data_IF_750660912226
#
_entry.id   IF_750660912226
#
_cell.length_a   1.000
_cell.length_b   1.000
_cell.length_c   1.000
_cell.angle_alpha   90.00
_cell.angle_beta   90.00
_cell.angle_gamma   90.00
#
_symmetry.space_group_name_H-M   'P 1'
#
loop_
_entity.id
_entity.type
_entity.pdbx_description
1 polymer ?
#
# COMPACT_ATOMS: atom_id res chain seq x y z
N UNK A 1 26.26 56.07 6.99
CA UNK A 1 26.02 56.84 7.63
C UNK A 1 24.41 57.99 7.27
N UNK A 2 24.54 58.38 5.97
CA UNK A 2 23.28 58.98 5.46
C UNK A 2 21.91 58.35 5.90
N UNK A 3 21.54 56.79 5.82
CA UNK A 3 20.30 56.75 5.90
C UNK A 3 19.97 56.51 7.53
N UNK A 4 20.87 55.84 8.47
CA UNK A 4 20.49 55.93 9.97
C UNK A 4 20.80 57.63 10.31
N UNK A 5 21.17 58.61 9.73
CA UNK A 5 20.35 59.73 10.31
C UNK A 5 19.41 60.17 9.78
N UNK A 6 18.76 59.24 8.80
CA UNK A 6 17.27 59.95 8.56
C UNK A 6 15.86 59.26 8.87
N UNK A 7 16.10 57.93 10.22
CA UNK A 7 15.72 57.53 10.51
C UNK A 7 14.74 56.31 9.38
N UNK A 8 15.94 55.98 8.76
CA UNK A 8 15.34 54.74 7.16
C UNK A 8 15.93 53.74 8.41
N UNK A 9 15.33 53.57 9.35
CA UNK A 9 16.04 51.89 9.77
C UNK A 9 16.01 50.87 8.40
N UNK A 10 17.04 49.74 8.16
CA UNK A 10 16.53 48.57 7.48
C UNK A 10 15.53 47.74 7.54
N UNK A 11 14.54 47.66 6.89
CA UNK A 11 13.19 47.31 6.85
C UNK A 11 13.21 46.10 6.75
N UNK A 12 14.33 45.39 5.97
CA UNK A 12 14.65 43.97 5.67
C UNK A 12 15.88 42.93 6.24
N UNK A 13 16.66 43.95 7.32
CA UNK A 13 17.71 43.86 8.04
C UNK A 13 17.63 43.53 9.40
N UNK A 14 16.19 43.85 10.16
CA UNK A 14 16.09 43.17 11.30
C UNK A 14 15.13 42.42 11.65
N UNK A 15 14.96 41.29 10.67
CA UNK A 15 13.77 40.10 11.04
C UNK A 15 14.78 38.96 10.71
N UNK A 16 16.57 38.89 10.81
CA UNK A 16 16.81 37.82 11.59
C UNK A 16 16.94 38.55 12.77
N UNK A 17 16.52 37.31 14.27
CA UNK A 17 16.08 37.35 15.03
C UNK A 17 17.53 37.73 15.92
N UNK A 18 18.31 38.74 16.17
CA UNK A 18 19.22 38.66 16.96
C UNK A 18 19.12 39.04 18.27
N UNK A 19 19.20 37.86 19.12
CA UNK A 19 18.91 37.77 20.63
C UNK A 19 17.86 37.58 21.29
N UNK A 20 17.24 36.42 21.26
CA UNK A 20 16.67 35.60 22.09
C UNK A 20 17.60 34.19 22.31
N UNK A 21 18.33 34.28 22.82
CA UNK A 21 19.40 32.89 23.45
C UNK A 21 18.69 31.80 23.23
N UNK A 22 18.10 31.82 22.46
CA UNK A 22 17.34 30.00 22.03
C UNK A 22 17.27 30.11 20.60
N UNK A 23 17.64 28.58 20.34
CA UNK A 23 17.51 27.73 19.00
C UNK A 23 16.29 27.73 18.56
N UNK A 24 15.82 28.72 17.96
CA UNK A 24 14.29 28.81 16.95
C UNK A 24 13.80 27.57 16.63
N UNK A 25 14.58 26.38 15.81
CA UNK A 25 14.29 24.97 15.51
C UNK A 25 14.49 24.07 17.09
N UNK A 26 14.28 24.44 18.32
CA UNK A 26 14.51 23.89 19.51
C UNK A 26 12.96 23.29 19.57
N UNK A 27 12.28 23.53 19.32
CA UNK A 27 11.31 22.93 19.08
C UNK A 27 10.71 21.69 18.11
N UNK A 28 11.37 22.07 17.13
CA UNK A 28 11.30 21.48 15.87
C UNK A 28 12.49 20.14 15.89
N UNK A 29 13.39 19.99 16.52
CA UNK A 29 14.40 19.26 16.42
C UNK A 29 13.78 17.86 16.73
N UNK A 30 12.77 17.82 17.55
CA UNK A 30 11.70 16.46 18.11
C UNK A 30 10.28 16.02 17.59
N UNK A 31 10.30 16.90 16.27
CA UNK A 31 9.69 16.17 15.45
C UNK A 31 9.69 15.21 15.47
N UNK A 32 8.21 14.31 15.41
CA UNK A 32 8.50 13.00 14.59
C UNK A 32 9.22 13.33 13.16
N UNK A 33 9.91 12.15 12.56
CA UNK A 33 10.32 12.24 11.39
C UNK A 33 9.16 11.61 10.50
N UNK A 34 8.81 12.67 9.49
CA UNK A 34 7.76 11.99 8.41
C UNK A 34 8.11 10.70 8.07
N UNK A 35 6.72 9.55 7.87
CA UNK A 35 6.56 8.08 7.31
C UNK A 35 7.41 8.40 5.89
N UNK A 36 7.09 7.06 4.92
CA UNK A 36 7.32 7.16 3.51
C UNK A 36 5.87 8.22 2.90
N UNK A 37 4.83 7.49 3.79
CA UNK A 37 3.40 7.71 3.16
C UNK A 37 3.06 9.40 3.34
N UNK A 38 3.83 9.86 4.88
CA UNK A 38 3.73 11.19 5.08
C UNK A 38 4.37 11.58 3.87
N UNK A 39 5.51 11.32 3.38
CA UNK A 39 6.33 12.46 2.43
C UNK A 39 5.40 12.22 0.91
N UNK A 40 5.46 10.80 0.65
CA UNK A 40 4.23 10.50 -0.63
C UNK A 40 3.37 11.44 -0.58
N UNK A 41 2.48 12.20 0.29
CA UNK A 41 1.64 12.39 0.06
C UNK A 41 1.50 14.31 -0.39
N UNK A 42 2.85 14.38 1.24
CA UNK A 42 3.27 15.89 0.44
C UNK A 42 3.35 16.24 -0.52
N UNK A 43 4.39 15.30 -1.40
CA UNK A 43 4.66 15.30 -2.31
C UNK A 43 3.90 15.45 -4.00
N UNK A 44 3.03 14.41 -3.77
CA UNK A 44 1.64 14.42 -4.28
C UNK A 44 1.22 15.86 -4.00
N UNK A 45 1.07 15.97 -2.85
CA UNK A 45 -0.13 17.33 -2.67
C UNK A 45 0.65 18.92 -3.10
N UNK A 46 1.96 18.86 -3.26
CA UNK A 46 3.08 19.91 -3.63
C UNK A 46 3.20 20.04 -4.87
N UNK A 47 3.66 18.57 -5.66
CA UNK A 47 4.25 18.78 -6.71
C UNK A 47 3.30 17.79 -7.72
N UNK A 48 2.49 17.06 -6.97
CA UNK A 48 1.15 16.65 -8.46
C UNK A 48 2.10 15.15 -8.59
N UNK A 49 3.07 14.78 -8.10
CA UNK A 49 3.69 14.19 -8.68
C UNK A 49 4.96 13.60 -6.99
N UNK A 50 5.08 11.88 -7.02
CA UNK A 50 6.48 11.46 -6.59
C UNK A 50 7.39 11.53 -7.23
N UNK A 51 8.37 11.92 -5.94
CA UNK A 51 10.04 11.71 -6.51
C UNK A 51 10.54 11.09 -5.59
N UNK A 52 10.34 10.85 -3.96
CA UNK A 52 10.91 10.31 -3.14
C UNK A 52 11.33 8.65 -3.31
N UNK A 53 10.06 8.35 -3.89
CA UNK A 53 9.52 6.97 -4.34
C UNK A 53 8.20 7.04 -4.87
N UNK A 54 7.37 5.22 -5.02
CA UNK A 54 6.63 5.02 -5.86
C UNK A 54 5.22 4.73 -4.22
N UNK A 55 4.42 4.68 -4.38
CA UNK A 55 3.60 4.47 -3.68
C UNK A 55 3.05 2.69 -3.43
N UNK A 56 3.54 2.36 -4.70
CA UNK A 56 3.69 0.63 -4.58
C UNK A 56 4.92 -0.03 -4.26
N UNK A 57 6.03 0.92 -3.51
CA UNK A 57 6.80 0.22 -3.02
C UNK A 57 7.13 -0.15 -1.33
N UNK A 58 5.99 0.37 -0.83
CA UNK A 58 5.64 -0.28 0.21
C UNK A 58 5.09 -1.73 0.38
N UNK A 59 4.62 -1.69 -0.79
CA UNK A 59 3.98 -3.78 -1.32
C UNK A 59 4.37 -4.41 -1.97
N UNK A 60 5.27 -3.47 -2.70
CA UNK A 60 6.24 -4.55 -3.66
C UNK A 60 6.02 -5.93 -2.99
N UNK A 61 6.87 -6.52 -2.22
CA UNK A 61 7.26 -7.82 -2.35
C UNK A 61 5.98 -8.64 -1.95
N UNK A 62 4.58 -8.06 -1.35
CA UNK A 62 3.33 -9.00 -1.47
C UNK A 62 2.85 -9.05 -3.03
N UNK A 63 2.81 -7.60 -3.86
CA UNK A 63 2.46 -7.58 -5.10
C UNK A 63 3.03 -8.53 -6.14
N UNK A 64 4.34 -8.48 -6.09
CA UNK A 64 5.41 -9.94 -6.42
C UNK A 64 4.86 -11.15 -6.40
N UNK A 65 4.05 -11.44 -5.35
CA UNK A 65 3.51 -12.77 -5.18
C UNK A 65 2.30 -13.24 -5.99
N UNK A 66 1.67 -12.40 -6.71
CA UNK A 66 0.41 -12.04 -7.61
C UNK A 66 0.90 -11.58 -8.76
N UNK A 67 1.63 -10.85 -9.25
CA UNK A 67 2.01 -10.65 -10.71
C UNK A 67 3.26 -10.31 -10.18
N UNK A 68 4.30 -11.41 -10.78
CA UNK A 68 5.47 -11.57 -10.72
C UNK A 68 6.30 -10.56 -11.62
N UNK A 69 5.67 -10.49 -12.67
CA UNK A 69 7.09 -9.48 -13.69
C UNK A 69 6.68 -7.75 -13.08
N UNK A 70 7.19 -7.25 -13.75
CA UNK A 70 7.08 -5.81 -13.53
C UNK A 70 6.69 -5.14 -14.94
N UNK A 71 5.78 -4.10 -14.98
CA UNK A 71 5.30 -3.48 -16.27
C UNK A 71 6.34 -3.59 -17.42
N UNK A 72 7.04 -3.40 -17.12
CA UNK A 72 8.37 -3.17 -18.11
C UNK A 72 8.68 -4.30 -18.90
N UNK A 73 8.50 -5.05 -17.81
CA UNK A 73 9.07 -6.83 -18.72
C UNK A 73 7.95 -7.56 -19.25
N UNK A 74 6.53 -6.92 -18.96
CA UNK A 74 5.73 -7.87 -19.80
C UNK A 74 5.88 -7.83 -21.08
N UNK A 75 5.02 -8.66 -21.96
CA UNK A 75 4.65 -9.27 -22.77
C UNK A 75 3.88 -9.56 -23.94
N UNK A 76 3.44 -9.30 -25.21
CA UNK A 76 2.23 -9.19 -25.58
C UNK A 76 1.65 -10.93 -25.51
N UNK A 77 0.45 -11.15 -25.65
CA UNK A 77 -0.24 -12.49 -26.07
C UNK A 77 -0.14 -13.63 -24.71
N UNK A 78 0.41 -12.86 -23.76
CA UNK A 78 -0.06 -13.65 -22.38
C UNK A 78 -1.09 -13.46 -21.72
N UNK A 79 -2.04 -14.05 -21.00
CA UNK A 79 -2.81 -13.91 -19.83
C UNK A 79 -1.84 -13.71 -18.68
N UNK A 80 -1.44 -12.60 -17.55
CA UNK A 80 -0.94 -12.15 -16.42
C UNK A 80 -1.62 -11.41 -15.41
N UNK A 81 -1.57 -11.56 -14.36
CA UNK A 81 -1.87 -10.33 -13.39
C UNK A 81 -0.74 -9.29 -13.47
N UNK A 82 -1.30 -7.79 -13.61
CA UNK A 82 -0.68 -6.70 -13.64
C UNK A 82 -1.02 -6.07 -12.39
N UNK A 83 -0.19 -5.41 -11.28
CA UNK A 83 -0.52 -4.75 -10.12
C UNK A 83 0.09 -3.19 -11.00
N UNK A 84 -1.24 -2.30 -9.91
CA UNK A 84 -0.63 -0.83 -10.83
C UNK A 84 -0.99 0.41 -10.20
N UNK A 85 -0.50 0.99 -10.02
CA UNK A 85 -1.64 2.57 -8.87
C UNK A 85 -1.82 3.33 -10.01
N UNK A 86 -3.17 3.37 -10.00
CA UNK A 86 -4.15 4.41 -10.89
C UNK A 86 -3.77 5.23 -11.10
N UNK A 87 -3.14 5.95 -11.91
CA UNK A 87 -2.76 7.34 -12.41
C UNK A 87 -3.62 8.06 -13.24
N UNK A 88 -4.35 7.61 -13.71
CA UNK A 88 -5.80 8.08 -14.78
C UNK A 88 -6.87 7.31 -15.04
N UNK A 89 -7.96 7.46 -15.37
CA UNK A 89 -9.26 7.29 -15.66
C UNK A 89 -9.78 8.07 -16.82
N UNK A 90 -10.13 7.34 -17.73
CA UNK A 90 -11.10 7.85 -18.58
C UNK A 90 -11.87 7.40 -19.26
N UNK A 91 -13.05 8.08 -18.89
CA UNK A 91 -14.46 6.76 -19.28
C UNK A 91 -14.63 6.88 -20.56
N UNK A 92 -15.16 6.28 -21.35
CA UNK A 92 -15.35 6.18 -22.85
C UNK A 92 -17.04 5.85 -22.93
N UNK A 93 -18.13 6.39 -23.51
CA UNK A 93 -19.19 6.15 -23.94
C UNK A 93 -18.87 5.39 -25.17
N UNK A 94 -19.67 4.39 -25.21
CA UNK A 94 -19.42 3.42 -26.60
C UNK A 94 -21.25 2.64 -26.69
N UNK A 95 -21.66 2.44 -28.07
CA UNK A 95 -22.86 1.81 -27.91
C UNK A 95 -23.04 0.60 -27.49
N UNK A 96 -22.20 0.11 -26.83
CA UNK A 96 -22.39 -1.22 -25.69
C UNK A 96 -22.67 -0.80 -24.19
N UNK A 97 -22.33 0.14 -23.95
CA UNK A 97 -22.47 1.17 -22.66
C UNK A 97 -20.84 2.08 -22.25
N UNK A 98 -20.78 2.12 -21.26
CA UNK A 98 -19.60 2.97 -20.97
C UNK A 98 -18.11 2.24 -20.45
N UNK A 99 -17.04 2.45 -20.96
CA UNK A 99 -15.94 1.37 -20.47
C UNK A 99 -15.38 2.65 -20.43
N UNK A 100 -13.80 2.24 -19.65
CA UNK A 100 -13.02 2.64 -18.74
C UNK A 100 -11.41 2.41 -19.49
N UNK A 101 -10.87 3.45 -19.85
CA UNK A 101 -9.32 3.31 -19.98
C UNK A 101 -8.22 3.82 -18.79
N UNK A 102 -7.72 3.24 -18.58
CA UNK A 102 -6.95 3.35 -17.20
C UNK A 102 -5.62 3.20 -17.08
N UNK A 103 -4.56 4.25 -16.78
CA UNK A 103 -3.28 4.25 -16.87
C UNK A 103 -2.86 3.72 -15.34
N UNK A 104 -2.07 2.73 -15.13
CA UNK A 104 -1.64 1.59 -14.35
C UNK A 104 0.42 2.08 -14.65
N UNK A 105 0.22 2.27 -13.15
CA UNK A 105 1.95 2.82 -12.97
C UNK A 105 2.33 1.80 -12.25
N UNK A 106 3.88 1.33 -11.65
CA UNK A 106 4.25 0.32 -11.00
C UNK A 106 5.75 0.83 -10.48
N UNK A 107 5.96 2.02 -10.78
CA UNK A 107 7.47 2.85 -10.84
C UNK A 107 8.59 2.05 -11.89
N UNK A 108 8.11 0.95 -12.67
CA UNK A 108 9.07 0.24 -13.43
C UNK A 108 8.36 1.18 -14.57
N UNK A 109 6.89 1.21 -15.09
CA UNK A 109 6.70 1.47 -16.11
C UNK A 109 5.38 1.61 -16.52
N UNK A 110 4.64 1.99 -16.99
CA UNK A 110 3.19 2.28 -17.56
C UNK A 110 2.82 1.60 -18.18
N UNK A 111 1.66 1.31 -18.26
CA UNK A 111 0.58 0.03 -19.53
C UNK A 111 -0.80 1.51 -19.12
N UNK A 112 -1.41 0.97 -20.53
CA UNK A 112 -2.92 1.47 -20.52
C UNK A 112 -3.51 -0.12 -20.55
N UNK A 113 -4.83 -0.02 -19.49
CA UNK A 113 -5.54 -1.00 -18.79
C UNK A 113 -7.28 -1.25 -19.64
N UNK A 114 -7.51 -1.30 -20.44
CA UNK A 114 -9.13 -0.96 -20.67
C UNK A 114 -9.97 -2.40 -20.15
N UNK A 115 -10.90 -1.73 -19.69
CA UNK A 115 -12.36 -2.19 -18.43
C UNK A 115 -13.53 -1.92 -19.56
N UNK A 116 -13.93 -3.15 -20.29
CA UNK A 116 -15.27 -2.95 -21.27
C UNK A 116 -16.24 -2.84 -20.24
N UNK A 117 -17.21 -2.38 -20.77
CA UNK A 117 -18.79 -1.99 -19.80
C UNK A 117 -19.02 -2.70 -18.90
N UNK A 118 -19.20 -4.68 -19.24
CA UNK A 118 -19.50 -5.20 -17.86
C UNK A 118 -18.09 -5.03 -17.43
N UNK A 119 -17.04 -5.14 -17.30
CA UNK A 119 -16.00 -4.89 -16.13
C UNK A 119 -15.88 -3.71 -15.20
N UNK A 120 -16.32 -2.78 -15.63
CA UNK A 120 -16.25 -1.48 -15.32
C UNK A 120 -17.81 -1.39 -14.38
N UNK A 121 -18.46 -1.81 -14.88
CA UNK A 121 -20.05 -2.04 -13.88
C UNK A 121 -19.51 -2.41 -12.55
N UNK A 122 -18.87 -3.77 -13.03
CA UNK A 122 -18.52 -4.52 -11.59
C UNK A 122 -17.79 -4.13 -10.90
N UNK A 123 -16.93 -3.14 -11.51
CA UNK A 123 -15.53 -2.75 -10.63
C UNK A 123 -15.53 -1.07 -10.11
N UNK A 124 -16.90 -0.58 -10.86
CA UNK A 124 -16.88 1.30 -11.30
C UNK A 124 -15.98 1.46 -9.60
N UNK A 125 -16.23 1.05 -8.04
CA UNK A 125 -15.74 1.77 -6.88
C UNK A 125 -14.25 1.19 -6.96
N UNK A 126 -13.85 0.10 -7.68
CA UNK A 126 -12.16 0.18 -7.77
C UNK A 126 -11.43 0.74 -8.72
N UNK A 127 -12.11 1.39 -9.48
CA UNK A 127 -12.03 2.00 -10.96
C UNK A 127 -11.44 3.80 -10.38
N UNK A 128 -11.02 4.37 -9.55
CA UNK A 128 -10.37 5.62 -8.79
C UNK A 128 -9.47 6.07 -8.50
N UNK A 129 -8.79 6.96 -9.04
CA UNK A 129 -7.47 7.83 -9.39
C UNK A 129 -6.15 7.39 -8.09
N UNK A 130 -5.85 7.40 -7.97
CA UNK A 130 -4.72 7.20 -6.79
C UNK A 130 -4.81 5.43 -5.85
N UNK A 131 -5.48 4.56 -6.29
CA UNK A 131 -5.92 3.25 -5.75
C UNK A 131 -4.76 1.90 -6.82
N UNK A 132 -4.19 1.33 -5.82
CA UNK A 132 -3.55 0.48 -6.28
C UNK A 132 -4.20 -0.85 -6.21
N UNK A 133 -4.41 -1.42 -7.85
CA UNK A 133 -5.40 -2.77 -8.31
C UNK A 133 -4.96 -3.45 -8.86
N UNK A 134 -4.70 -5.10 -8.61
CA UNK A 134 -4.44 -5.89 -9.08
C UNK A 134 -5.48 -6.28 -10.10
N UNK A 135 -4.90 -6.10 -11.58
CA UNK A 135 -5.84 -6.81 -12.74
C UNK A 135 -5.44 -7.71 -13.07
N UNK A 136 -6.57 -8.40 -13.72
CA UNK A 136 -6.69 -9.93 -14.53
C UNK A 136 -6.62 -9.58 -15.74
N UNK A 137 -5.80 -10.03 -16.86
CA UNK A 137 -6.16 -9.55 -18.42
C UNK A 137 -5.06 -10.24 -19.11
N UNK A 138 -5.62 -9.98 -20.61
CA UNK A 138 -4.66 -10.18 -21.45
C UNK A 138 -3.87 -9.52 -22.17
N UNK A 139 -3.04 -9.53 -22.21
CA UNK A 139 -1.77 -8.41 -23.08
C UNK A 139 -2.18 -8.39 -24.33
N UNK A 140 -2.21 -7.32 -25.40
CA UNK A 140 -2.25 -7.33 -26.50
C UNK A 140 -1.10 -5.88 -27.01
N UNK A 141 -0.97 -5.99 -28.07
CA UNK A 141 -0.50 -4.70 -29.10
C UNK A 141 -1.79 -3.67 -29.46
N UNK A 142 -1.71 -2.70 -28.86
CA UNK A 142 -2.50 -1.71 -29.35
C UNK A 142 -2.37 -1.11 -30.52
N UNK A 143 -3.19 -1.73 -31.83
CA UNK A 143 -3.58 -1.19 -33.13
C UNK A 143 -2.88 0.11 -33.33
N UNK A 144 -3.23 1.61 -32.60
CA UNK A 144 -3.31 2.32 -32.57
C UNK A 144 -2.11 3.11 -31.86
N UNK A 145 -1.38 2.39 -31.13
CA UNK A 145 -0.15 3.11 -30.54
C UNK A 145 0.91 2.11 -30.63
N UNK A 146 0.66 1.20 -31.52
CA UNK A 146 1.90 -0.19 -31.30
C UNK A 146 2.22 -0.10 -29.59
N UNK A 147 1.72 0.13 -29.09
CA UNK A 147 2.04 0.13 -27.75
C UNK A 147 1.23 -0.93 -26.60
N UNK A 148 1.93 -2.07 -25.76
CA UNK A 148 1.19 -2.88 -25.18
C UNK A 148 0.19 -2.45 -23.99
N UNK A 149 -0.99 -2.78 -24.14
CA UNK A 149 -1.92 -2.66 -23.23
C UNK A 149 -2.33 -3.79 -22.70
N UNK A 150 -3.20 -3.57 -21.76
CA UNK A 150 -4.02 -4.66 -21.01
C UNK A 150 -5.30 -4.59 -20.91
N UNK A 151 -6.03 -5.68 -22.37
CA UNK A 151 -7.36 -5.92 -21.86
C UNK A 151 -7.65 -6.94 -20.85
N UNK A 152 -8.45 -5.98 -19.27
CA UNK A 152 -8.69 -6.33 -18.50
C UNK A 152 -9.98 -7.32 -18.47
N UNK A 153 -9.95 -8.04 -17.60
CA UNK A 153 -11.19 -9.16 -17.15
C UNK A 153 -11.67 -8.94 -15.77
N UNK A 154 -10.91 -8.71 -14.95
CA UNK A 154 -10.94 -8.28 -13.54
C UNK A 154 -10.55 -7.32 -12.68
N UNK A 155 -10.97 -6.65 -11.95
CA UNK A 155 -9.56 -5.90 -11.02
C UNK A 155 -9.89 -6.53 -9.61
N UNK A 156 -8.74 -6.33 -8.53
CA UNK A 156 -9.15 -6.41 -7.46
C UNK A 156 -8.06 -5.93 -6.40
N UNK A 157 -7.98 -5.56 -5.37
CA UNK A 157 -7.01 -4.76 -4.18
C UNK A 157 -6.30 -5.74 -3.92
N UNK A 158 -5.08 -5.24 -3.25
CA UNK A 158 -4.36 -6.57 -2.89
C UNK A 158 -4.73 -6.73 -1.33
N UNK A 159 -5.44 -6.84 -0.53
CA UNK A 159 -6.56 -7.52 0.20
C UNK A 159 -7.17 -8.06 -0.02
N UNK A 160 -8.35 -8.25 -1.54
CA UNK A 160 -8.97 -9.30 -1.70
C UNK A 160 -8.42 -10.17 -2.53
N UNK A 161 -6.72 -10.17 -3.49
CA UNK A 161 -6.12 -10.94 -3.45
C UNK A 161 -5.27 -11.92 -2.41
N UNK A 162 -5.00 -10.99 -1.47
CA UNK A 162 -4.32 -11.74 -0.09
C UNK A 162 -5.92 -12.77 0.19
N UNK A 163 -6.86 -12.39 0.57
CA UNK A 163 -8.18 -12.92 1.36
C UNK A 163 -8.23 -14.42 0.06
N UNK A 164 -7.97 -13.88 -0.93
CA UNK A 164 -8.58 -15.21 -2.14
C UNK A 164 -7.52 -16.54 -2.03
N UNK A 165 -6.04 -15.98 -1.77
CA UNK A 165 -4.69 -17.40 -1.92
C UNK A 165 -4.22 -17.30 -0.47
N UNK A 166 -4.44 -17.11 0.30
CA UNK A 166 -4.33 -17.29 2.04
C UNK A 166 -4.88 -18.54 2.55
N UNK A 167 -3.92 -19.32 2.62
CA UNK A 167 -4.08 -20.21 3.29
C UNK A 167 -3.77 -20.41 4.86
N UNK A 168 -2.99 -19.54 5.05
CA UNK A 168 -3.66 -19.43 6.81
C UNK A 168 -2.74 -18.36 7.30
N UNK A 169 -2.42 -17.77 8.48
CA UNK A 169 -2.47 -16.71 9.29
C UNK A 169 -1.53 -17.39 10.03
N UNK A 170 0.47 -17.01 10.27
CA UNK A 170 0.94 -17.81 10.92
C UNK A 170 1.29 -17.00 12.42
N UNK A 171 1.06 -17.08 13.64
CA UNK A 171 1.52 -16.20 14.54
C UNK A 171 3.08 -17.25 15.30
N UNK A 172 3.74 -16.51 15.39
CA UNK A 172 4.93 -16.87 16.46
C UNK A 172 4.44 -16.61 17.72
N UNK A 173 4.73 -17.14 18.50
CA UNK A 173 4.74 -16.25 20.08
C UNK A 173 5.88 -17.24 20.63
N UNK A 174 6.27 -16.07 21.93
CA UNK A 174 7.54 -16.73 22.60
C UNK A 174 6.74 -16.59 24.09
N UNK A 175 7.42 -17.18 25.15
CA UNK A 175 7.12 -16.50 26.58
C UNK A 175 6.79 -15.23 26.96
N UNK A 176 8.06 -14.82 26.87
CA UNK A 176 8.05 -13.18 27.01
C UNK A 176 6.65 -12.27 27.11
N UNK A 177 6.61 -12.47 25.50
CA UNK A 177 5.40 -11.38 24.69
C UNK A 177 4.16 -12.63 25.47
N UNK A 178 4.01 -13.54 26.13
CA UNK A 178 3.02 -14.43 26.44
C UNK A 178 2.67 -14.16 28.25
N UNK A 179 3.93 -13.59 28.61
CA UNK A 179 3.90 -13.26 30.06
C UNK A 179 3.99 -11.80 30.40
N UNK A 180 3.93 -11.21 28.90
CA UNK A 180 3.74 -9.42 29.23
C UNK A 180 2.29 -9.22 29.38
N UNK A 181 1.38 -10.02 28.85
CA UNK A 181 -0.18 -10.07 29.25
C UNK A 181 -0.98 -9.91 27.80
N UNK A 182 0.04 -10.32 26.58
CA UNK A 182 -0.68 -10.09 24.86
C UNK A 182 -1.74 -10.72 24.75
N UNK A 183 -1.95 -11.54 25.36
CA UNK A 183 -3.39 -12.62 25.31
C UNK A 183 -4.26 -12.43 25.31
N UNK A 184 -4.72 -11.04 26.17
CA UNK A 184 -5.94 -10.33 26.16
C UNK A 184 -6.30 -9.44 24.88
N UNK A 185 -5.13 -8.70 24.25
CA UNK A 185 -5.02 -7.86 23.26
C UNK A 185 -5.05 -8.54 21.94
N UNK A 186 -4.42 -9.83 21.94
CA UNK A 186 -4.87 -11.00 20.70
C UNK A 186 -5.72 -11.31 20.89
N UNK A 187 -6.26 -11.52 21.73
CA UNK A 187 -7.87 -12.13 21.89
C UNK A 187 -8.96 -11.05 21.14
N UNK A 188 -8.25 -9.71 21.69
CA UNK A 188 -9.36 -8.66 21.34
C UNK A 188 -9.74 -8.42 19.74
N UNK A 189 -8.03 -8.16 19.35
CA UNK A 189 -7.75 -7.84 17.72
C UNK A 189 -8.11 -8.88 17.10
N UNK A 190 -8.06 -10.34 17.04
CA UNK A 190 -8.60 -11.70 16.63
C UNK A 190 -10.33 -11.88 16.79
N UNK A 191 -10.83 -11.25 17.68
CA UNK A 191 -12.25 -11.13 17.65
C UNK A 191 -12.94 -10.03 17.20
N UNK A 192 -12.02 -8.92 16.76
CA UNK A 192 -12.96 -7.77 16.25
C UNK A 192 -13.17 -7.91 14.28
N UNK A 193 -11.81 -8.90 14.04
CA UNK A 193 -12.06 -9.23 12.66
C UNK A 193 -12.17 -10.62 12.17
N UNK A 194 -13.83 -10.91 12.00
CA UNK A 194 -14.17 -12.15 11.13
C UNK A 194 -13.90 -12.28 10.08
N UNK A 195 -13.35 -13.32 9.79
CA UNK A 195 -13.34 -14.12 8.45
C UNK A 195 -13.07 -15.32 8.18
N UNK A 196 -12.61 -15.33 6.87
CA UNK A 196 -12.18 -17.36 6.43
C UNK A 196 -11.06 -17.87 6.61
N UNK A 197 -9.72 -17.03 6.93
CA UNK A 197 -8.32 -17.19 7.26
C UNK A 197 -8.11 -17.83 8.45
N UNK A 198 -7.96 -19.33 8.57
CA UNK A 198 -7.49 -19.77 9.64
C UNK A 198 -6.33 -19.39 10.43
N UNK A 199 -5.98 -19.10 11.42
CA UNK A 199 -4.72 -18.89 12.15
C UNK A 199 -4.08 -20.33 12.69
N UNK A 200 -2.35 -20.15 12.72
CA UNK A 200 -1.84 -21.01 13.69
C UNK A 200 -0.92 -20.30 14.07
N UNK A 201 -0.82 -20.73 15.51
CA UNK A 201 -0.06 -20.10 16.66
C UNK A 201 1.17 -21.00 16.51
N UNK A 202 2.38 -20.78 16.22
CA UNK A 202 3.29 -20.98 16.46
C UNK A 202 3.99 -20.85 18.21
N UNK A 203 3.78 -21.49 19.04
CA UNK A 203 4.92 -21.99 20.24
C UNK A 203 5.92 -21.91 20.25
N UNK A 204 7.35 -21.14 20.24
CA UNK A 204 8.38 -21.23 20.55
C UNK A 204 9.32 -20.82 21.77
N UNK A 205 9.79 -21.94 22.50
CA UNK A 205 9.87 -21.91 23.61
C UNK A 205 11.86 -22.52 23.33
N UNK A 206 12.76 -22.08 24.46
CA UNK A 206 13.96 -22.70 24.71
C UNK A 206 14.02 -24.20 24.31
N UNK A 207 12.90 -25.04 24.90
CA UNK A 207 13.34 -26.41 24.97
C UNK A 207 12.56 -26.66 23.12
N UNK A 208 12.01 -26.41 22.70
CA UNK A 208 10.96 -26.67 21.26
C UNK A 208 10.27 -25.68 21.05
N UNK A 209 9.36 -26.44 19.80
CA UNK A 209 8.12 -25.42 19.46
C UNK A 209 6.85 -26.35 19.06
N UNK A 210 5.58 -25.56 19.44
CA UNK A 210 4.13 -26.36 19.02
C UNK A 210 3.82 -25.66 18.17
N UNK A 211 2.90 -26.09 17.06
CA UNK A 211 2.24 -25.52 16.32
C UNK A 211 0.85 -25.58 16.48
N UNK A 212 -0.39 -24.93 16.65
CA UNK A 212 -2.01 -24.39 17.16
C UNK A 212 -2.84 -24.14 16.27
N UNK A 213 -3.28 -25.17 16.13
CA UNK A 213 -4.36 -24.79 14.86
C UNK A 213 -5.36 -24.14 15.54
N UNK A 214 -5.61 -22.83 15.55
CA UNK A 214 -7.04 -22.31 15.95
C UNK A 214 -8.20 -23.03 15.46
N UNK A 215 -9.39 -22.80 16.53
CA UNK A 215 -10.95 -23.51 15.72
C UNK A 215 -11.54 -22.05 14.82
N UNK A 216 -12.33 -22.20 14.56
CA UNK A 216 -12.86 -21.90 13.68
C UNK A 216 -13.94 -20.54 13.70
N UNK A 217 -14.16 -20.22 15.65
CA UNK A 217 -14.20 -19.09 16.10
C UNK A 217 -13.53 -18.14 15.90
N UNK A 218 -12.14 -18.65 15.24
CA UNK A 218 -11.37 -17.75 15.48
C UNK A 218 -10.48 -17.36 13.86
N UNK A 219 -11.25 -17.53 13.36
CA UNK A 219 -10.95 -17.31 11.89
C UNK A 219 -11.17 -15.56 11.54
N UNK A 220 -10.44 -15.04 10.91
CA UNK A 220 -9.80 -13.45 10.35
C UNK A 220 -10.32 -13.34 8.74
N UNK A 221 -10.12 -11.92 8.83
CA UNK A 221 -9.81 -11.62 7.02
C UNK A 221 -8.53 -10.71 7.85
N UNK A 222 -7.41 -11.10 6.42
CA UNK A 222 -5.82 -10.40 7.43
C UNK A 222 -5.88 -9.22 6.44
N UNK A 223 -6.99 -7.97 7.06
CA UNK A 223 -7.02 -6.45 6.56
C UNK A 223 -5.51 -5.89 6.82
N UNK A 224 -5.12 -4.73 6.45
CA UNK A 224 -3.68 -4.38 6.70
C UNK A 224 -3.58 -4.02 8.19
N UNK A 225 -4.99 -3.34 8.63
CA UNK A 225 -4.86 -2.87 10.14
C UNK A 225 -5.19 -4.07 10.52
N UNK A 226 -5.34 -5.30 10.82
CA UNK A 226 -5.00 -6.31 11.51
C UNK A 226 -3.68 -6.78 11.55
N UNK A 227 -3.25 -6.65 10.59
CA UNK A 227 -1.64 -6.99 10.15
C UNK A 227 -0.74 -6.17 10.63
N UNK A 228 -0.90 -5.18 10.99
CA UNK A 228 0.02 -3.71 11.55
C UNK A 228 -0.11 -3.92 12.89
N UNK A 229 -1.43 -4.39 13.90
CA UNK A 229 -2.07 -4.17 15.05
C UNK A 229 -1.42 -5.75 15.77
N UNK A 230 -0.90 -6.83 15.04
CA UNK A 230 -0.60 -8.13 15.02
C UNK A 230 1.04 -7.88 15.55
N UNK A 231 1.81 -7.51 14.35
CA UNK A 231 2.98 -7.13 14.11
C UNK A 231 3.26 -6.09 15.13
N UNK A 232 2.80 -4.99 15.63
CA UNK A 232 2.94 -4.65 17.00
C UNK A 232 2.84 -4.84 18.17
N UNK A 233 1.89 -5.83 18.34
CA UNK A 233 1.84 -6.70 19.68
C UNK A 233 2.82 -7.99 19.65
N UNK A 234 2.67 -8.56 18.75
CA UNK A 234 4.10 -10.29 18.45
C UNK A 234 5.52 -9.86 18.31
N UNK A 235 5.36 -8.57 17.56
CA UNK A 235 6.94 -8.22 16.40
C UNK A 235 6.55 -8.76 14.85
N UNK A 236 7.46 -7.85 14.14
CA UNK A 236 7.05 -7.66 12.60
C UNK A 236 7.47 -9.17 12.05
N UNK A 237 8.78 -10.03 12.79
CA UNK A 237 9.23 -11.35 12.00
C UNK A 237 7.99 -12.68 12.92
N UNK A 238 7.24 -12.00 13.29
CA UNK A 238 6.24 -13.06 14.16
C UNK A 238 5.13 -13.30 13.97
N UNK A 239 4.45 -12.40 12.15
CA UNK A 239 3.69 -12.04 11.66
C UNK A 239 3.56 -12.65 10.19
N UNK A 240 3.27 -14.35 10.13
CA UNK A 240 3.71 -14.44 8.35
C UNK A 240 2.09 -14.91 7.80
N UNK A 241 2.18 -14.66 6.60
CA UNK A 241 0.90 -14.69 5.68
C UNK A 241 1.44 -16.51 4.73
N UNK A 242 0.68 -17.37 5.06
CA UNK A 242 1.20 -18.25 4.02
C UNK A 242 0.02 -18.60 2.89
N UNK A 243 0.68 -18.60 1.38
CA UNK A 243 -0.17 -18.31 0.02
C UNK A 243 -0.06 -20.06 -0.32
N UNK A 244 -1.70 -20.20 -0.98
CA UNK A 244 -1.51 -21.52 -1.76
C UNK A 244 -0.06 -21.35 -3.09
N UNK A 245 1.16 -21.85 -3.09
CA UNK A 245 1.83 -22.15 -4.03
C UNK A 245 0.95 -22.31 -5.89
#
# INVERSE_FOLDING_TARGET
AANEAAGMGDLFGEVIPTSGSGDPYRDHRRARSWTLRDVLAGEKESLGSFLSGHPMDEFEQEVRKFSPRAIRDLNAGSKQWVAGLIVDVRLVKTQRGTMAVLQLDDGTGQIEATAYSEIYDQHRDLLVKDQIVLADGRLQMDDFRGQLSLRAKSFTTLEQARSSRVLELKLGLRPDIVEAGVTSELKRALSSSVGVCPIVVEYRQPAGSALIKMGERWRVTPTDTLLDQLKELVGHDCVELIYER
#
